data_IF_493137319616
#
_entry.id   IF_493137319616
#
_cell.length_a   1.000
_cell.length_b   1.000
_cell.length_c   1.000
_cell.angle_alpha   90.00
_cell.angle_beta   90.00
_cell.angle_gamma   90.00
#
_symmetry.space_group_name_H-M   'P 1'
#
loop_
_entity.id
_entity.type
_entity.pdbx_description
1 polymer ?
#
# COMPACT_ATOMS: atom_id res chain seq x y z
N UNK A 1 -7.12 9.41 -21.50
CA UNK A 1 -6.39 10.20 -20.62
C UNK A 1 -7.23 10.11 -19.53
N UNK A 2 -7.06 8.30 -18.71
CA UNK A 2 -7.94 8.33 -17.28
C UNK A 2 -6.62 7.66 -16.27
N UNK A 3 -5.56 7.37 -16.76
CA UNK A 3 -4.43 7.78 -15.96
C UNK A 3 -4.20 8.62 -14.75
N UNK A 4 -4.53 9.78 -14.68
CA UNK A 4 -5.10 10.82 -13.86
C UNK A 4 -6.37 10.60 -12.78
N UNK A 5 -6.73 10.10 -13.04
CA UNK A 5 -8.50 10.20 -12.46
C UNK A 5 -7.95 9.05 -11.39
N UNK A 6 -7.57 8.12 -11.43
CA UNK A 6 -6.97 6.69 -10.50
C UNK A 6 -5.93 7.37 -9.53
N UNK A 7 -5.17 7.67 -10.10
CA UNK A 7 -3.93 8.36 -8.88
C UNK A 7 -4.91 9.35 -8.18
N UNK A 8 -5.21 10.03 -8.27
CA UNK A 8 -6.27 11.77 -8.03
C UNK A 8 -7.33 10.70 -7.33
N UNK A 9 -7.91 9.97 -6.95
CA UNK A 9 -9.10 8.72 -6.46
C UNK A 9 -8.53 8.23 -5.57
N UNK A 10 -7.45 7.90 -5.67
CA UNK A 10 -6.50 6.68 -4.96
C UNK A 10 -6.00 7.76 -3.41
N UNK A 11 -5.12 8.67 -3.96
CA UNK A 11 -4.32 9.97 -3.21
C UNK A 11 -5.71 10.60 -2.37
N UNK A 12 -6.87 11.25 -3.04
CA UNK A 12 -8.08 11.63 -2.27
C UNK A 12 -8.46 10.72 -1.29
N UNK A 13 -8.54 9.16 -1.45
CA UNK A 13 -9.55 8.24 -0.82
C UNK A 13 -8.49 8.21 0.38
N UNK A 14 -7.24 7.89 0.64
CA UNK A 14 -6.19 7.86 1.45
C UNK A 14 -5.57 9.14 2.23
N UNK A 15 -5.82 10.11 1.63
CA UNK A 15 -6.04 11.69 2.11
C UNK A 15 -7.20 11.88 3.28
N UNK A 16 -8.26 11.30 2.41
CA UNK A 16 -9.83 12.08 3.29
C UNK A 16 -9.79 11.02 4.60
N UNK A 17 -9.49 9.73 4.48
CA UNK A 17 -9.36 8.73 5.67
C UNK A 17 -8.29 9.08 6.76
N UNK A 18 -7.21 9.91 6.49
CA UNK A 18 -6.57 10.49 7.37
C UNK A 18 -6.93 11.63 7.94
N UNK A 19 -7.82 12.50 7.29
CA UNK A 19 -8.40 13.30 8.12
C UNK A 19 -10.12 12.94 8.72
N UNK A 20 -10.64 12.32 8.57
CA UNK A 20 -12.28 11.47 8.71
C UNK A 20 -12.05 10.98 9.95
N UNK A 21 -10.77 10.67 10.88
CA UNK A 21 -10.98 10.10 12.19
C UNK A 21 -10.63 10.78 13.03
N UNK A 22 -10.64 12.71 13.15
CA UNK A 22 -9.97 12.96 13.86
C UNK A 22 -10.96 14.42 14.38
N UNK A 23 -12.57 14.40 14.15
CA UNK A 23 -13.30 15.08 14.89
C UNK A 23 -13.47 15.11 16.21
N UNK A 24 -12.61 15.38 17.09
CA UNK A 24 -13.00 15.83 18.12
C UNK A 24 -13.19 17.15 18.04
N UNK A 25 -14.91 17.30 18.90
CA UNK A 25 -16.06 18.36 18.77
C UNK A 25 -15.22 19.33 20.10
N UNK A 26 -14.01 19.86 19.89
CA UNK A 26 -14.09 21.01 21.12
C UNK A 26 -13.95 22.79 20.52
N UNK A 27 -14.99 23.21 21.34
CA UNK A 27 -15.08 24.76 21.58
C UNK A 27 -14.32 25.66 20.32
N UNK A 28 -15.05 26.54 20.13
CA UNK A 28 -15.53 28.18 19.58
C UNK A 28 -14.66 28.65 20.80
N UNK A 29 -13.91 29.75 20.40
CA UNK A 29 -13.58 30.78 20.93
C UNK A 29 -12.58 31.82 20.07
N UNK A 30 -13.39 33.07 19.58
CA UNK A 30 -12.90 34.30 20.05
C UNK A 30 -11.63 34.68 18.35
N UNK A 31 -12.13 35.61 17.48
CA UNK A 31 -11.53 36.47 17.09
C UNK A 31 -10.32 37.40 17.88
N UNK A 32 -9.09 37.82 17.29
CA UNK A 32 -9.32 38.99 15.74
C UNK A 32 -7.90 38.80 15.31
N UNK A 33 -7.58 40.03 14.46
CA UNK A 33 -7.18 40.14 13.12
C UNK A 33 -5.94 40.64 12.41
N UNK A 34 -5.03 39.88 11.08
CA UNK A 34 -4.24 40.85 10.42
C UNK A 34 -2.89 41.35 10.70
N UNK A 35 -1.96 41.27 9.98
CA UNK A 35 -2.17 41.85 8.92
C UNK A 35 -0.61 41.21 7.93
N UNK A 36 -0.61 40.81 6.86
CA UNK A 36 0.41 40.79 5.46
C UNK A 36 1.94 41.30 5.75
N UNK A 37 3.02 40.53 5.03
CA UNK A 37 3.96 41.14 4.45
C UNK A 37 3.98 40.31 3.25
N UNK A 38 3.99 40.74 2.07
CA UNK A 38 4.58 40.66 0.74
C UNK A 38 5.70 40.28 0.57
N UNK A 39 6.24 39.22 -0.19
CA UNK A 39 7.69 38.81 -0.72
C UNK A 39 7.85 37.78 -1.58
N UNK A 40 7.67 38.31 -2.99
CA UNK A 40 8.21 37.18 -4.26
C UNK A 40 9.30 37.00 -4.02
N UNK A 41 9.34 35.20 -4.63
CA UNK A 41 10.35 34.27 -4.66
C UNK A 41 10.14 34.16 -6.27
N UNK A 42 11.51 35.39 -6.96
CA UNK A 42 12.23 34.92 -7.95
C UNK A 42 11.95 33.46 -8.69
N UNK A 43 11.68 33.47 -10.11
CA UNK A 43 11.54 32.09 -11.20
C UNK A 43 13.17 32.02 -11.04
N UNK A 44 13.86 31.08 -10.16
CA UNK A 44 15.25 30.10 -10.31
C UNK A 44 14.75 28.87 -11.23
N UNK A 45 14.64 28.83 -12.15
CA UNK A 45 14.65 27.08 -12.76
C UNK A 45 15.26 26.16 -12.47
N UNK A 46 15.14 25.06 -11.71
CA UNK A 46 15.73 23.93 -11.39
C UNK A 46 14.99 22.75 -11.63
N UNK A 47 15.30 22.55 -13.28
CA UNK A 47 14.26 21.63 -13.66
C UNK A 47 15.26 20.03 -13.44
N UNK A 48 15.67 19.44 -12.49
CA UNK A 48 16.42 18.36 -12.19
C UNK A 48 16.13 17.62 -10.39
N UNK A 49 14.99 17.93 -10.29
CA UNK A 49 14.20 17.28 -9.06
C UNK A 49 13.15 16.44 -9.06
N UNK A 50 12.62 16.06 -10.01
CA UNK A 50 11.13 15.63 -10.29
C UNK A 50 11.12 14.20 -10.11
N UNK A 51 12.61 13.25 -10.05
CA UNK A 51 12.66 11.66 -10.13
C UNK A 51 12.53 10.89 -8.94
N UNK A 52 13.39 12.19 -7.73
CA UNK A 52 12.64 11.91 -6.51
C UNK A 52 12.00 12.16 -5.27
N UNK A 53 11.21 13.20 -6.31
CA UNK A 53 9.68 13.60 -5.75
C UNK A 53 9.04 12.62 -5.89
N UNK A 54 8.57 11.82 -6.82
CA UNK A 54 7.59 10.71 -7.45
C UNK A 54 8.08 9.83 -6.34
N UNK A 55 9.11 9.14 -6.21
CA UNK A 55 9.34 7.80 -5.51
C UNK A 55 8.91 8.16 -4.20
N UNK A 56 9.51 9.10 -3.72
CA UNK A 56 8.91 9.80 -2.34
C UNK A 56 7.59 10.23 -1.74
N UNK A 57 6.50 10.50 -2.91
CA UNK A 57 5.66 10.72 -2.90
C UNK A 57 5.09 9.51 -3.23
N UNK A 58 5.51 8.01 -3.75
CA UNK A 58 4.49 6.90 -3.92
C UNK A 58 4.64 6.18 -2.68
N UNK A 59 5.53 5.98 -1.80
CA UNK A 59 6.42 5.47 -0.57
C UNK A 59 5.49 6.10 0.47
N UNK A 60 5.11 7.22 0.41
CA UNK A 60 4.36 8.29 1.33
C UNK A 60 2.84 7.67 1.16
N UNK A 61 2.33 7.68 0.03
CA UNK A 61 0.95 7.11 -0.42
C UNK A 61 0.81 5.54 -0.07
N UNK A 62 1.60 4.83 -0.11
CA UNK A 62 1.62 3.72 -0.20
C UNK A 62 1.75 2.94 1.64
N UNK A 63 2.59 3.91 2.64
CA UNK A 63 2.87 3.70 3.55
C UNK A 63 1.48 4.34 4.48
N UNK A 64 0.85 5.12 3.86
CA UNK A 64 -0.64 5.85 4.62
C UNK A 64 -1.42 4.69 4.08
N UNK A 65 -1.54 3.67 3.69
CA UNK A 65 -2.63 2.97 2.74
C UNK A 65 -2.40 1.76 3.28
N UNK A 66 -1.20 1.48 3.89
CA UNK A 66 -1.22 0.36 4.52
C UNK A 66 -1.64 0.77 5.55
N UNK A 67 -1.11 1.31 6.55
CA UNK A 67 -1.56 1.92 7.44
C UNK A 67 -3.27 2.09 7.59
N UNK A 68 -3.60 2.67 6.66
CA UNK A 68 -5.17 2.83 6.70
C UNK A 68 -5.69 1.36 6.77
N UNK A 69 -5.43 0.47 5.89
CA UNK A 69 -5.60 -1.08 5.85
C UNK A 69 -5.15 -1.56 7.18
N UNK A 70 -4.62 -1.47 8.11
CA UNK A 70 -3.97 -2.13 9.37
C UNK A 70 -5.36 -1.72 10.46
N UNK A 71 -5.62 -0.49 10.41
CA UNK A 71 -6.70 0.53 11.12
C UNK A 71 -8.03 -0.33 10.44
N UNK A 72 -8.25 -0.33 9.14
CA UNK A 72 -8.99 -1.23 9.18
C UNK A 72 -9.58 -2.95 9.37
N UNK A 73 -8.25 -3.62 9.32
CA UNK A 73 -8.25 -4.91 10.40
C UNK A 73 -8.44 -4.80 11.69
N UNK A 74 -7.94 -3.71 12.44
CA UNK A 74 -8.50 -3.57 13.46
C UNK A 74 -9.38 -3.57 13.99
N UNK A 75 -10.28 -2.80 13.47
CA UNK A 75 -11.70 -2.53 13.48
C UNK A 75 -12.43 -3.44 12.59
N UNK A 76 -11.93 -4.72 12.30
CA UNK A 76 -12.79 -6.40 11.79
C UNK A 76 -13.79 -5.57 10.49
N UNK A 77 -13.29 -4.73 9.50
CA UNK A 77 -14.01 -4.40 8.58
C UNK A 77 -13.50 -4.87 7.39
N UNK A 78 -13.81 -6.52 7.78
CA UNK A 78 -12.93 -6.88 6.78
C UNK A 78 -13.55 -6.82 5.09
N UNK A 79 -14.83 -6.09 4.66
CA UNK A 79 -14.84 -5.54 3.19
C UNK A 79 -14.51 -4.46 2.97
N UNK A 80 -14.20 -3.36 4.01
CA UNK A 80 -13.26 -2.21 3.69
C UNK A 80 -11.37 -2.48 2.85
N UNK A 81 -11.26 -3.32 4.06
CA UNK A 81 -10.04 -4.31 3.99
C UNK A 81 -9.69 -4.31 2.63
N UNK A 82 -10.61 -5.24 2.07
CA UNK A 82 -10.99 -6.00 0.78
C UNK A 82 -11.16 -5.09 -0.78
N UNK A 83 -11.93 -4.80 -0.48
CA UNK A 83 -11.82 -3.30 -0.89
C UNK A 83 -10.48 -2.29 -1.45
N UNK A 84 -9.85 -1.77 -0.20
CA UNK A 84 -8.62 -1.55 -0.37
C UNK A 84 -7.63 -2.13 -0.62
N UNK A 85 -7.65 -3.26 -0.89
CA UNK A 85 -6.36 -4.41 -1.28
C UNK A 85 -6.97 -3.98 -2.96
N UNK A 86 -7.96 -4.46 -3.32
CA UNK A 86 -8.64 -4.50 -4.66
C UNK A 86 -7.58 -3.31 -5.36
N UNK A 87 -8.60 -2.08 -4.59
CA UNK A 87 -7.97 -0.43 -5.09
C UNK A 87 -6.37 -0.29 -5.37
N UNK A 88 -5.51 -0.93 -4.30
CA UNK A 88 -3.93 -0.65 -4.73
C UNK A 88 -3.75 -1.54 -5.51
N UNK A 89 -4.39 -2.79 -5.26
CA UNK A 89 -3.77 -3.86 -6.50
C UNK A 89 -4.04 -3.01 -7.78
N UNK A 90 -5.16 -2.68 -8.35
CA UNK A 90 -5.11 -1.70 -9.46
C UNK A 90 -4.17 -0.68 -9.92
N UNK A 91 -4.13 -0.26 -8.87
CA UNK A 91 -3.43 1.19 -9.04
C UNK A 91 -1.85 0.72 -9.39
N UNK A 92 -1.24 -0.88 -8.40
CA UNK A 92 0.26 -0.82 -8.62
C UNK A 92 0.27 -1.58 -10.09
N UNK A 93 -1.02 -2.09 -10.57
CA UNK A 93 -1.13 -3.37 -11.86
C UNK A 93 -0.69 -1.93 -12.96
N UNK A 94 -2.04 -1.20 -13.07
CA UNK A 94 -2.31 -0.33 -13.72
C UNK A 94 -0.61 0.94 -14.00
N UNK A 95 0.08 1.28 -13.41
CA UNK A 95 1.59 1.81 -12.93
C UNK A 95 2.74 1.25 -13.20
N UNK A 96 2.58 -0.23 -13.19
CA UNK A 96 3.72 -1.24 -13.41
C UNK A 96 5.11 -0.99 -12.13
N UNK A 97 4.28 -0.89 -10.77
CA UNK A 97 4.75 -0.10 -9.24
C UNK A 97 4.63 -1.44 -8.53
N UNK A 98 4.49 -2.46 -9.43
CA UNK A 98 4.87 -3.81 -8.12
C UNK A 98 6.22 -3.86 -7.46
N UNK A 99 7.60 -3.37 -8.25
CA UNK A 99 8.56 -4.07 -7.54
C UNK A 99 8.96 -2.33 -6.15
N UNK A 100 8.21 -1.05 -6.84
CA UNK A 100 8.37 -0.14 -5.81
C UNK A 100 7.80 -0.78 -4.61
N UNK A 101 6.62 -1.09 -4.71
CA UNK A 101 5.29 -1.49 -3.86
C UNK A 101 6.37 -2.52 -2.82
N UNK A 102 6.91 -3.24 -3.51
CA UNK A 102 7.58 -4.51 -2.27
C UNK A 102 8.71 -3.86 -1.93
N UNK A 103 9.87 -3.02 -2.30
CA UNK A 103 10.82 -1.99 -2.20
C UNK A 103 10.17 -0.78 -0.42
N UNK A 104 8.99 -1.00 -0.74
CA UNK A 104 8.30 0.06 0.25
C UNK A 104 8.11 -0.79 1.73
N UNK A 105 6.99 -1.87 1.29
CA UNK A 105 6.64 -3.24 2.19
C UNK A 105 8.06 -3.49 2.64
N UNK A 106 9.20 -3.71 2.51
CA UNK A 106 10.13 -4.44 3.38
C UNK A 106 11.15 -2.91 4.11
N UNK A 107 10.78 -1.53 3.36
CA UNK A 107 11.17 -0.65 4.50
C UNK A 107 10.19 -0.59 5.92
N UNK A 108 9.47 -0.95 5.27
CA UNK A 108 7.89 -0.60 6.84
C UNK A 108 8.43 -2.15 7.61
N UNK A 109 8.74 -2.72 7.00
CA UNK A 109 9.10 -4.11 8.11
C UNK A 109 10.40 -3.91 8.77
N UNK A 110 11.35 -3.35 8.28
CA UNK A 110 12.70 -2.49 8.56
C UNK A 110 12.48 -2.14 9.88
N UNK A 111 11.39 -0.98 9.73
CA UNK A 111 10.99 0.08 10.68
C UNK A 111 10.14 -0.22 11.77
N UNK A 112 9.47 -0.80 11.48
CA UNK A 112 7.96 -1.57 12.08
C UNK A 112 7.52 -2.86 12.22
N UNK A 113 9.09 -3.95 12.75
CA UNK A 113 8.82 -5.06 12.91
C UNK A 113 7.61 -5.72 13.40
N UNK A 114 6.93 -5.34 14.64
CA UNK A 114 5.29 -5.24 14.74
C UNK A 114 4.05 -5.29 13.70
N UNK A 115 4.04 -4.97 12.45
CA UNK A 115 3.61 -4.81 11.59
C UNK A 115 3.80 -6.04 10.11
N UNK A 116 4.57 -6.93 10.78
CA UNK A 116 5.01 -8.26 10.23
C UNK A 116 3.50 -8.98 9.21
N UNK A 117 2.51 -9.17 10.74
CA UNK A 117 1.34 -9.63 10.18
C UNK A 117 0.75 -9.29 9.20
N UNK A 118 0.64 -7.77 9.50
CA UNK A 118 -0.55 -7.12 8.55
C UNK A 118 0.24 -6.96 8.03
N UNK A 119 1.78 -6.79 7.25
CA UNK A 119 2.54 -6.96 5.90
C UNK A 119 2.12 -7.85 5.12
N UNK A 120 2.37 -9.33 5.71
CA UNK A 120 1.99 -10.75 5.00
C UNK A 120 0.14 -10.73 4.64
N UNK A 121 -0.12 -10.40 5.17
CA UNK A 121 -2.18 -10.49 4.75
C UNK A 121 -2.02 -9.50 3.55
N UNK A 122 -1.55 -8.28 3.60
CA UNK A 122 -1.32 -7.21 2.06
C UNK A 122 -0.71 -8.17 1.43
N UNK A 123 0.24 -8.94 1.46
CA UNK A 123 0.60 -9.63 0.03
C UNK A 123 -0.15 -11.13 -0.26
N UNK A 124 -1.02 -11.39 0.88
CA UNK A 124 -2.00 -12.41 0.48
C UNK A 124 -2.93 -12.56 -0.12
N UNK A 125 -3.50 -10.94 0.55
CA UNK A 125 -4.85 -10.84 -0.27
C UNK A 125 -4.03 -9.45 -1.77
N UNK A 126 -3.16 -9.48 -2.30
CA UNK A 126 -2.70 -9.24 -3.07
C UNK A 126 -2.67 -10.14 -4.29
N UNK A 127 -1.72 -11.33 -3.84
CA UNK A 127 -1.41 -12.62 -4.69
C UNK A 127 -2.63 -13.23 -4.97
N UNK A 128 -4.13 -13.29 -4.38
CA UNK A 128 -5.47 -14.06 -4.49
C UNK A 128 -6.66 -13.01 -5.05
N UNK A 129 -6.75 -13.41 -5.68
CA UNK A 129 -8.55 -12.64 -5.57
C UNK A 129 -9.54 -13.06 -5.12
N UNK A 130 -10.75 -12.98 -4.78
CA UNK A 130 -11.83 -13.26 -4.38
C UNK A 130 -12.24 -14.42 -4.45
N UNK A 131 -12.21 -14.74 -5.58
CA UNK A 131 -12.62 -16.04 -6.74
C UNK A 131 -11.55 -17.07 -6.49
N UNK A 132 -10.65 -17.35 -5.41
CA UNK A 132 -9.38 -18.12 -4.83
C UNK A 132 -8.53 -18.41 -5.88
N UNK A 133 -8.41 -17.19 -7.39
CA UNK A 133 -7.41 -17.69 -8.40
C UNK A 133 -5.94 -16.48 -8.13
N UNK A 134 -5.38 -17.04 -8.75
CA UNK A 134 -4.27 -15.41 -8.57
C UNK A 134 -4.54 -14.72 -9.56
N UNK A 135 -3.91 -13.42 -9.23
CA UNK A 135 -3.94 -12.12 -9.41
C UNK A 135 -3.35 -11.75 -10.58
N UNK A 136 -3.71 -10.44 -11.11
CA UNK A 136 -2.90 -10.24 -12.01
C UNK A 136 -1.34 -9.86 -11.84
N UNK A 137 -1.23 -9.64 -10.82
CA UNK A 137 -0.05 -8.56 -10.16
C UNK A 137 1.14 -9.93 -9.39
N UNK A 138 0.76 -11.48 -9.75
CA UNK A 138 1.04 -12.28 -8.93
C UNK A 138 2.55 -13.13 -8.96
N UNK A 139 2.50 -13.19 -10.44
CA UNK A 139 3.92 -13.48 -11.01
C UNK A 139 4.69 -12.06 -10.79
N UNK A 140 4.73 -10.68 -11.16
CA UNK A 140 5.36 -9.75 -10.52
C UNK A 140 5.83 -9.64 -9.32
N UNK A 141 4.92 -10.14 -8.07
CA UNK A 141 5.22 -9.62 -7.01
C UNK A 141 5.77 -10.64 -6.58
N UNK A 142 5.78 -12.17 -7.31
CA UNK A 142 6.77 -13.38 -6.59
C UNK A 142 8.05 -12.79 -7.15
N UNK A 143 8.41 -12.22 -8.47
CA UNK A 143 9.68 -11.57 -8.98
C UNK A 143 10.22 -10.92 -8.04
N UNK A 144 9.45 -9.87 -7.59
CA UNK A 144 10.03 -9.04 -7.00
C UNK A 144 10.38 -9.22 -5.95
N UNK A 145 9.62 -10.14 -4.73
CA UNK A 145 9.71 -10.50 -3.76
C UNK A 145 11.39 -11.31 -3.28
N UNK A 146 11.57 -12.23 -4.39
CA UNK A 146 12.58 -12.75 -4.60
C UNK A 146 14.05 -11.82 -4.65
N UNK A 147 13.72 -10.58 -5.27
CA UNK A 147 14.90 -9.82 -5.47
C UNK A 147 15.63 -9.52 -3.73
N UNK A 148 14.43 -9.65 -2.51
CA UNK A 148 14.73 -9.71 -1.38
C UNK A 148 15.33 -11.31 -0.69
N UNK A 149 15.29 -12.24 -1.60
CA UNK A 149 16.07 -13.53 -0.86
C UNK A 149 16.94 -13.44 -0.23
N UNK A 150 18.07 -12.46 -0.57
CA UNK A 150 19.50 -12.15 -0.10
C UNK A 150 19.66 -11.09 0.60
N UNK A 151 17.70 -10.90 1.48
CA UNK A 151 18.54 -9.97 2.34
C UNK A 151 19.11 -9.77 3.92
N UNK A 152 19.96 -9.46 4.35
CA UNK A 152 20.25 -9.87 5.51
C UNK A 152 19.37 -9.82 6.99
N UNK A 153 18.38 -8.27 6.87
CA UNK A 153 18.04 -8.02 7.70
C UNK A 153 16.75 -9.24 8.21
N UNK A 154 16.63 -9.42 10.12
CA UNK A 154 16.12 -10.66 10.31
C UNK A 154 14.40 -10.45 10.09
N UNK A 155 14.11 -9.30 10.05
CA UNK A 155 12.47 -9.20 10.12
C UNK A 155 12.23 -8.96 8.34
N UNK A 156 12.91 -8.58 7.67
CA UNK A 156 12.86 -8.97 5.98
C UNK A 156 12.53 -10.64 6.55
N UNK A 157 13.55 -11.42 6.68
CA UNK A 157 13.60 -12.99 6.30
C UNK A 157 12.61 -13.29 6.70
N UNK A 158 12.52 -12.99 8.38
CA UNK A 158 10.70 -13.91 8.67
C UNK A 158 9.86 -13.79 7.91
N UNK A 159 9.72 -12.04 7.66
CA UNK A 159 8.41 -11.67 6.55
C UNK A 159 7.99 -12.44 5.61
N UNK A 160 9.49 -12.57 4.60
CA UNK A 160 9.38 -13.53 3.63
C UNK A 160 9.35 -15.16 3.73
N UNK A 161 9.66 -15.36 4.59
CA UNK A 161 9.25 -16.81 5.03
C UNK A 161 7.70 -16.64 4.99
N UNK A 162 7.46 -16.32 5.84
CA UNK A 162 6.04 -16.28 6.07
C UNK A 162 5.07 -15.63 5.16
N UNK A 163 5.63 -14.92 4.14
CA UNK A 163 5.09 -14.88 2.48
C UNK A 163 4.66 -16.18 1.78
N UNK A 164 6.15 -17.06 1.73
CA UNK A 164 5.80 -18.24 1.02
C UNK A 164 4.84 -19.18 1.36
N UNK A 165 5.05 -19.10 2.92
CA UNK A 165 3.62 -19.82 3.25
C UNK A 165 2.45 -19.46 3.14
N UNK A 166 1.99 -18.59 2.74
CA UNK A 166 0.38 -17.97 2.75
C UNK A 166 0.26 -18.31 1.43
N UNK A 167 1.19 -18.07 0.29
CA UNK A 167 1.55 -18.66 -1.09
C UNK A 167 1.41 -19.43 -1.64
N UNK A 168 1.67 -20.50 -1.20
CA UNK A 168 2.41 -21.59 -0.90
C UNK A 168 0.67 -22.14 -0.57
N UNK A 169 -0.02 -21.76 0.22
CA UNK A 169 -1.03 -21.89 0.67
C UNK A 169 -2.52 -21.78 -0.17
N UNK A 170 -2.27 -20.77 -0.64
CA UNK A 170 -3.12 -20.04 -2.04
C UNK A 170 -3.09 -20.80 -2.75
N UNK A 171 -1.83 -20.86 -3.38
CA UNK A 171 -1.73 -21.95 -4.33
C UNK A 171 -2.10 -23.43 -4.38
N UNK A 172 -2.01 -24.11 -3.19
CA UNK A 172 -2.51 -25.30 -3.19
C UNK A 172 -4.23 -25.32 -3.13
N UNK A 173 -4.74 -24.43 -2.48
CA UNK A 173 -5.98 -24.26 -2.55
C UNK A 173 -6.85 -23.91 -3.92
N UNK A 174 -5.70 -22.98 -4.76
CA UNK A 174 -6.56 -23.06 -6.07
C UNK A 174 -6.34 -24.32 -7.00
N UNK A 175 -5.50 -24.85 -6.62
CA UNK A 175 -5.52 -26.32 -7.55
C UNK A 175 -6.38 -26.95 -7.08
N UNK A 176 -6.58 -27.30 -5.68
CA UNK A 176 -7.45 -27.92 -5.08
C UNK A 176 -9.32 -27.50 -5.65
N UNK A 177 -9.24 -26.38 -6.22
CA UNK A 177 -10.43 -26.36 -6.41
C UNK A 177 -10.53 -26.19 -7.77
N UNK A 178 -9.59 -26.43 -8.88
CA UNK A 178 -9.76 -26.26 -10.19
C UNK A 178 -9.67 -27.42 -10.24
N UNK A 179 -9.13 -28.73 -9.73
CA UNK A 179 -8.77 -29.84 -10.14
C UNK A 179 -8.62 -31.05 -9.24
N UNK A 180 -9.34 -30.81 -7.90
CA UNK A 180 -10.15 -31.66 -6.90
C UNK A 180 -11.34 -31.95 -6.80
N UNK A 181 -12.44 -31.44 -7.48
CA UNK A 181 -13.49 -31.93 -7.60
C UNK A 181 -13.96 -32.87 -8.67
N UNK A 182 -13.33 -34.02 -9.07
CA UNK A 182 -12.83 -35.18 -9.72
C UNK A 182 -12.08 -36.19 -8.59
N UNK A 183 -13.56 -36.64 -7.59
CA UNK A 183 -13.68 -37.99 -7.08
C UNK A 183 -15.26 -38.17 -6.61
#
# INVERSE_FOLDING_TARGET
MELVGSITRFALATYFMKRGSNARPVHSRNEVPWPSPSYEPSFASSDEEESQDAESEFSVVVSTHVSNLRQLRADQRFQDWSRGIAELREYVAVNDLVASLVAVLVEMVKRQPEDIECLVRVIEDMCFEKSGGPSEVFDKLVEALNCYSGDRDTGVVIWLERIVDVVLNGLWKYHEQQFGAAS
#
